data_IF_508654153759
#
_entry.id   IF_508654153759
#
_cell.length_a   1.000
_cell.length_b   1.000
_cell.length_c   1.000
_cell.angle_alpha   90.00
_cell.angle_beta   90.00
_cell.angle_gamma   90.00
#
_symmetry.space_group_name_H-M   'P 1'
#
loop_
_entity.id
_entity.type
_entity.pdbx_description
1 polymer ?
#
# COMPACT_ATOMS: atom_id res chain seq x y z
N UNK A 1 7.80 1.42 -20.61
CA UNK A 1 6.40 1.02 -19.42
C UNK A 1 6.98 1.39 -17.86
N UNK A 2 6.70 1.95 -16.97
CA UNK A 2 6.25 1.65 -15.59
C UNK A 2 5.67 0.64 -14.93
N UNK A 3 6.10 -0.25 -14.30
CA UNK A 3 5.40 -1.05 -14.15
C UNK A 3 4.16 -0.84 -12.71
N UNK A 4 3.38 -2.03 -12.30
CA UNK A 4 1.94 -1.00 -12.09
C UNK A 4 3.06 -0.30 -10.90
N UNK A 5 3.58 -0.71 -10.25
CA UNK A 5 3.98 0.52 -8.47
C UNK A 5 4.72 1.47 -9.05
N UNK A 6 4.83 1.89 -10.40
CA UNK A 6 5.37 3.14 -10.86
C UNK A 6 7.23 2.87 -11.72
N UNK A 7 7.62 2.15 -10.70
CA UNK A 7 9.15 1.97 -11.06
C UNK A 7 9.86 1.22 -12.27
N UNK A 8 10.80 2.15 -13.33
CA UNK A 8 11.14 1.06 -14.07
C UNK A 8 12.13 -0.14 -13.06
N UNK A 9 12.39 -0.95 -13.86
CA UNK A 9 13.58 -2.38 -13.40
C UNK A 9 14.55 -1.26 -13.47
N UNK A 10 15.22 -0.52 -13.41
CA UNK A 10 16.78 0.34 -13.53
C UNK A 10 16.55 0.75 -12.23
N UNK A 11 14.86 1.38 -11.71
CA UNK A 11 14.78 2.14 -10.59
C UNK A 11 14.23 1.17 -9.45
N UNK A 12 14.35 -0.01 -9.16
CA UNK A 12 13.97 -0.70 -8.46
C UNK A 12 15.12 -1.59 -7.74
N UNK A 13 16.04 -1.92 -8.83
CA UNK A 13 17.19 -2.09 -8.81
C UNK A 13 18.46 -1.32 -7.62
N UNK A 14 18.20 -0.01 -8.48
CA UNK A 14 19.16 0.97 -7.29
C UNK A 14 18.21 1.39 -6.23
N UNK A 15 17.08 1.07 -5.98
CA UNK A 15 16.11 1.22 -4.62
C UNK A 15 16.22 -0.04 -3.90
N UNK A 16 16.44 -1.07 -4.39
CA UNK A 16 16.87 -2.87 -3.60
C UNK A 16 18.54 -2.34 -3.08
N UNK A 17 19.21 -2.06 -3.98
CA UNK A 17 20.64 -2.18 -3.20
C UNK A 17 21.07 -0.66 -2.49
N UNK A 18 20.46 0.27 -2.43
CA UNK A 18 20.40 1.34 -1.11
C UNK A 18 19.95 1.02 -0.32
N UNK A 19 18.79 -0.01 -0.34
CA UNK A 19 17.99 -0.61 1.19
C UNK A 19 18.73 -1.18 2.10
N UNK A 20 18.29 -0.35 3.69
CA UNK A 20 18.45 -0.33 4.79
C UNK A 20 17.52 -1.10 5.18
N UNK A 21 17.66 -2.88 5.59
CA UNK A 21 16.58 -3.64 5.83
C UNK A 21 15.95 -3.53 7.47
N UNK A 22 16.86 -2.86 8.31
CA UNK A 22 16.21 -2.26 9.78
C UNK A 22 15.07 -1.36 9.53
N UNK A 23 15.36 -0.15 8.63
CA UNK A 23 14.81 1.44 8.76
C UNK A 23 13.48 0.87 7.72
N UNK A 24 13.53 -0.22 7.40
CA UNK A 24 13.02 -0.96 6.50
C UNK A 24 11.36 -1.80 7.10
N UNK A 25 12.05 -2.61 8.00
CA UNK A 25 11.36 -3.29 9.17
C UNK A 25 10.86 -2.18 10.22
N UNK A 26 11.33 -0.91 10.92
CA UNK A 26 10.84 -0.23 11.54
C UNK A 26 10.05 0.45 10.94
N UNK A 27 10.21 1.09 9.60
CA UNK A 27 8.91 1.78 9.17
C UNK A 27 7.99 1.04 8.83
N UNK A 28 7.95 -0.48 8.23
CA UNK A 28 6.64 -1.08 8.87
C UNK A 28 6.25 -1.57 9.70
N UNK A 29 6.58 -1.33 10.48
CA UNK A 29 6.26 -1.43 12.24
C UNK A 29 5.54 -0.61 12.39
N UNK A 30 6.09 0.81 12.46
CA UNK A 30 5.42 1.92 12.68
C UNK A 30 4.41 2.31 11.73
N UNK A 31 3.81 1.94 10.31
CA UNK A 31 3.18 2.14 9.98
C UNK A 31 1.69 0.71 9.99
N UNK A 32 2.17 -0.33 10.57
CA UNK A 32 1.05 -1.58 10.86
C UNK A 32 0.56 -0.58 12.29
N UNK A 33 1.20 0.11 13.33
CA UNK A 33 0.82 -0.26 14.38
C UNK A 33 -0.02 1.89 14.28
N UNK A 34 0.26 2.49 13.42
CA UNK A 34 -0.39 3.20 13.10
C UNK A 34 -1.95 3.30 12.42
N UNK A 35 -1.60 1.87 11.14
CA UNK A 35 -3.23 1.68 10.84
C UNK A 35 -4.02 0.57 11.88
N UNK A 36 -3.33 0.32 13.01
CA UNK A 36 -4.20 -0.69 13.74
C UNK A 36 -4.87 0.62 14.93
N UNK A 37 -4.19 1.59 15.11
CA UNK A 37 -4.56 2.59 16.09
C UNK A 37 -5.87 3.53 15.32
N UNK A 38 -5.77 3.27 13.69
CA UNK A 38 -6.31 4.29 13.16
C UNK A 38 -7.81 3.16 13.29
N UNK A 39 -7.63 2.07 13.21
CA UNK A 39 -9.17 0.53 13.02
C UNK A 39 -9.39 0.95 14.04
N UNK A 40 -9.10 1.04 15.48
CA UNK A 40 -9.15 0.53 16.66
C UNK A 40 -10.25 1.47 17.12
N UNK A 41 -10.32 3.33 16.40
CA UNK A 41 -10.60 4.16 16.86
C UNK A 41 -11.97 4.68 15.87
N UNK A 42 -12.19 3.41 14.36
CA UNK A 42 -13.05 4.00 13.72
C UNK A 42 -13.84 3.70 13.72
N UNK A 43 -15.39 4.51 14.09
CA UNK A 43 -16.98 4.21 14.25
C UNK A 43 -17.04 3.05 12.90
N UNK A 44 -18.26 2.72 13.17
CA UNK A 44 -19.33 2.18 12.45
C UNK A 44 -19.83 2.91 11.41
N UNK A 45 -20.47 3.77 11.74
CA UNK A 45 -20.48 5.60 10.59
C UNK A 45 -20.04 5.55 9.76
N UNK A 46 -18.36 5.72 10.07
CA UNK A 46 -17.13 6.10 9.21
C UNK A 46 -16.98 5.19 8.00
N UNK A 47 -17.60 3.78 8.59
CA UNK A 47 -17.21 2.65 7.55
C UNK A 47 -17.84 2.99 5.94
N UNK A 48 -19.31 3.94 5.88
CA UNK A 48 -19.95 3.78 4.30
C UNK A 48 -19.82 5.64 4.57
N UNK A 49 -18.70 6.22 4.79
CA UNK A 49 -18.56 7.82 4.43
C UNK A 49 -17.52 7.47 2.99
N UNK A 50 -17.75 8.50 2.13
CA UNK A 50 -16.70 8.62 1.13
C UNK A 50 -15.97 9.85 1.02
N UNK A 51 -14.63 9.11 1.34
CA UNK A 51 -13.17 10.24 1.28
C UNK A 51 -13.42 10.94 -0.01
N UNK A 52 -12.77 12.26 0.17
CA UNK A 52 -12.33 13.10 -0.87
C UNK A 52 -11.04 12.42 -1.49
N UNK A 53 -10.98 10.99 -1.91
CA UNK A 53 -9.33 10.43 -2.12
C UNK A 53 -8.74 11.16 -3.18
N UNK A 54 -9.72 11.76 -4.36
CA UNK A 54 -8.46 12.65 -5.18
C UNK A 54 -7.60 13.77 -4.31
N UNK A 55 -8.79 14.27 -3.84
CA UNK A 55 -7.67 15.43 -3.99
C UNK A 55 -6.94 15.12 -2.48
N UNK A 56 -6.90 14.13 -1.18
CA UNK A 56 -6.21 13.45 -0.50
C UNK A 56 -4.86 13.43 -1.35
N UNK A 57 -4.93 12.45 -2.58
CA UNK A 57 -3.57 11.78 -3.06
C UNK A 57 -2.81 12.89 -3.56
N UNK A 58 -3.57 14.41 -4.43
CA UNK A 58 -2.89 15.15 -4.81
C UNK A 58 -2.49 15.95 -3.57
N UNK A 59 -3.06 16.45 -2.62
CA UNK A 59 -2.62 17.40 -1.34
C UNK A 59 -1.82 16.88 -0.36
N UNK A 60 -2.22 15.50 0.00
CA UNK A 60 -1.74 14.83 1.28
C UNK A 60 -0.43 13.93 0.65
N UNK A 61 -0.73 12.88 -0.56
CA UNK A 61 0.40 12.54 -0.66
C UNK A 61 1.28 13.12 -2.21
N UNK A 62 1.33 14.21 -2.38
CA UNK A 62 1.38 15.00 -3.59
C UNK A 62 1.58 13.87 -5.07
N UNK A 63 0.46 13.13 -5.18
CA UNK A 63 -0.08 12.53 -6.09
C UNK A 63 -0.63 13.20 -7.31
N UNK A 64 -0.35 13.79 -7.97
CA UNK A 64 -1.05 14.77 -8.99
C UNK A 64 -1.63 13.30 -10.03
N UNK A 65 -2.93 13.77 -10.52
CA UNK A 65 -3.68 12.97 -11.39
C UNK A 65 -2.91 12.60 -12.70
N UNK A 66 -1.93 13.39 -12.95
CA UNK A 66 -1.37 13.35 -14.50
C UNK A 66 -0.08 12.23 -14.29
N UNK A 67 -0.30 11.69 -14.99
CA UNK A 67 0.22 9.87 -15.01
C UNK A 67 -0.28 9.00 -13.62
N UNK A 68 -1.06 9.57 -13.16
CA UNK A 68 -1.62 8.60 -12.21
C UNK A 68 -3.60 8.52 -12.49
N UNK A 69 -3.75 8.85 -13.22
CA UNK A 69 -5.13 8.29 -13.33
C UNK A 69 -5.74 7.74 -13.19
N UNK A 70 -5.37 6.34 -13.39
CA UNK A 70 -5.80 4.51 -13.15
C UNK A 70 -5.58 4.97 -11.33
N UNK A 71 -5.10 5.60 -10.70
CA UNK A 71 -5.04 5.46 -9.36
C UNK A 71 -6.13 6.50 -8.59
N UNK A 72 -6.26 7.41 -9.25
CA UNK A 72 -7.47 8.66 -8.80
C UNK A 72 -9.24 8.00 -9.36
N UNK A 73 -8.44 7.32 -9.98
CA UNK A 73 -10.28 6.98 -10.92
C UNK A 73 -10.48 5.47 -10.00
N UNK A 74 -9.77 4.92 -9.18
CA UNK A 74 -10.32 3.46 -8.55
C UNK A 74 -10.41 3.93 -7.37
N UNK A 75 -9.73 5.04 -6.39
CA UNK A 75 -10.34 5.59 -5.51
C UNK A 75 -11.20 6.46 -5.02
N UNK A 76 -11.99 6.84 -6.36
CA UNK A 76 -12.76 7.61 -6.14
C UNK A 76 -14.10 6.84 -6.19
N UNK A 77 -14.79 7.89 -5.18
CA UNK A 77 -16.60 7.60 -4.98
C UNK A 77 -16.56 6.16 -3.88
N UNK A 78 -15.21 5.79 -3.46
CA UNK A 78 -15.02 4.17 -2.46
C UNK A 78 -15.41 4.42 -1.21
N UNK A 79 -16.40 4.07 -0.47
CA UNK A 79 -16.37 3.99 0.74
C UNK A 79 -15.02 3.42 1.72
N UNK A 80 -15.31 4.00 3.03
CA UNK A 80 -14.16 3.62 3.93
C UNK A 80 -13.70 1.96 4.30
N UNK A 81 -15.10 1.76 4.29
CA UNK A 81 -15.08 -0.07 4.09
C UNK A 81 -14.38 -0.70 2.83
N UNK A 82 -14.28 0.06 1.87
CA UNK A 82 -13.88 -0.69 0.77
C UNK A 82 -11.99 -0.03 1.03
N UNK A 83 -11.54 0.69 1.25
CA UNK A 83 -10.41 1.22 1.72
C UNK A 83 -9.86 -0.40 2.69
N UNK A 84 -10.69 -0.34 3.67
CA UNK A 84 -10.17 -1.38 4.74
C UNK A 84 -9.65 -2.58 3.93
N UNK A 85 -11.13 -3.06 3.42
CA UNK A 85 -10.91 -4.58 3.05
C UNK A 85 -9.83 -4.56 1.72
N UNK A 86 -9.66 -3.46 1.39
CA UNK A 86 -8.70 -3.55 -0.17
C UNK A 86 -7.33 -3.16 0.02
N UNK A 87 -6.52 -1.62 1.22
CA UNK A 87 -5.90 -1.80 1.08
C UNK A 87 -5.30 -2.20 2.70
N UNK A 88 -6.01 -2.29 3.65
CA UNK A 88 -5.51 -2.99 4.98
C UNK A 88 -5.84 -4.70 4.62
N UNK A 89 -6.21 -5.01 4.00
CA UNK A 89 -6.63 -6.58 4.15
C UNK A 89 -5.92 -7.76 2.95
N UNK A 90 -6.67 -7.16 1.82
CA UNK A 90 -6.57 -8.16 0.24
C UNK A 90 -5.23 -7.40 -0.07
N UNK A 91 -5.13 -6.83 -0.09
CA UNK A 91 -3.59 -6.15 -1.11
C UNK A 91 -2.48 -6.46 -0.38
N UNK A 92 -2.76 -6.65 1.39
CA UNK A 92 -1.23 -6.80 1.72
C UNK A 92 -1.47 -8.30 1.85
N UNK A 93 -2.44 -9.13 2.04
CA UNK A 93 -2.31 -10.65 1.65
C UNK A 93 -1.66 -10.81 0.32
N UNK A 94 -2.11 -10.40 -0.61
CA UNK A 94 -1.23 -10.28 -2.24
C UNK A 94 -0.12 -9.88 -1.94
N UNK A 95 0.29 -9.19 -1.17
CA UNK A 95 2.21 -9.10 -1.10
C UNK A 95 2.87 -9.98 -0.14
N UNK A 96 1.92 -10.69 0.92
CA UNK A 96 2.31 -11.60 1.95
C UNK A 96 2.72 -12.98 1.02
N UNK A 97 1.71 -13.46 -0.02
CA UNK A 97 1.58 -14.57 -0.75
C UNK A 97 3.03 -14.63 -2.06
N UNK A 98 3.42 -13.41 -2.33
CA UNK A 98 4.11 -12.98 -3.25
C UNK A 98 5.50 -13.43 -2.26
N UNK A 99 5.72 -13.13 -1.40
CA UNK A 99 6.91 -13.02 -0.18
C UNK A 99 7.11 -14.54 -0.03
N UNK A 100 6.09 -15.18 0.09
CA UNK A 100 6.38 -16.83 0.61
C UNK A 100 6.52 -17.44 -1.02
N UNK A 101 6.16 -17.15 -1.85
CA UNK A 101 6.64 -17.30 -3.01
C UNK A 101 8.32 -17.57 -3.46
N UNK A 102 8.83 -16.41 -2.98
CA UNK A 102 9.82 -16.00 -3.22
C UNK A 102 10.91 -16.73 -2.50
N UNK A 103 10.16 -16.89 -1.12
CA UNK A 103 10.79 -17.62 -0.05
C UNK A 103 10.95 -19.40 -0.45
N UNK A 104 10.11 -19.77 -1.31
CA UNK A 104 9.87 -21.03 -1.63
C UNK A 104 11.15 -21.49 -2.74
N UNK A 105 11.34 -20.16 -3.61
CA UNK A 105 12.10 -20.46 -4.56
C UNK A 105 13.72 -20.45 -3.83
N UNK A 106 13.67 -19.74 -3.08
CA UNK A 106 15.29 -19.67 -2.30
C UNK A 106 15.60 -21.18 -1.52
N UNK A 107 14.70 -21.66 -1.28
CA UNK A 107 14.21 -23.18 -1.05
C UNK A 107 14.18 -22.96 1.09
N UNK A 108 13.74 -21.73 1.35
CA UNK A 108 13.59 -21.59 2.56
C UNK A 108 11.94 -21.82 2.98
N UNK A 109 11.86 -22.20 4.11
CA UNK A 109 10.25 -22.30 4.87
C UNK A 109 9.36 -20.95 4.89
N UNK A 110 7.84 -21.47 4.75
CA UNK A 110 7.09 -20.44 4.16
C UNK A 110 6.87 -19.58 5.53
N UNK A 111 7.18 -20.10 6.71
CA UNK A 111 6.97 -19.72 8.20
C UNK A 111 8.16 -19.66 8.65
#
# INVERSE_FOLDING_TARGET
MPNAAGLSETEDRVLVEALDINALCEYASVVTAETDNWLAHLSMMALDSIPAASWQLEHNAGLSPAGLEWLHAMWTGKPVSWFVQWECIGHRHGHVGEMIAVRGRLGLSPF
#
